data_IF_867873723397
#
_entry.id   IF_867873723397
#
_cell.length_a   1.000
_cell.length_b   1.000
_cell.length_c   1.000
_cell.angle_alpha   90.00
_cell.angle_beta   90.00
_cell.angle_gamma   90.00
#
_symmetry.space_group_name_H-M   'P 1'
#
loop_
_entity.id
_entity.type
_entity.pdbx_description
1 polymer ?
#
# COMPACT_ATOMS: atom_id res chain seq x y z
N UNK A 1 0.15 20.37 23.59
CA UNK A 1 -0.63 19.46 22.58
C UNK A 1 0.14 17.72 22.47
N UNK A 2 -0.28 17.00 22.69
CA UNK A 2 0.43 15.68 22.78
C UNK A 2 0.91 15.52 21.23
N UNK A 3 2.15 15.10 20.93
CA UNK A 3 2.73 14.86 20.00
C UNK A 3 2.56 13.27 19.26
N UNK A 4 1.42 13.26 18.08
CA UNK A 4 1.13 12.01 17.41
C UNK A 4 2.66 11.63 17.02
N UNK A 5 2.89 10.95 17.36
CA UNK A 5 4.37 9.58 17.15
C UNK A 5 3.57 8.38 15.88
N UNK A 6 2.60 7.98 16.30
CA UNK A 6 2.11 6.26 15.23
C UNK A 6 0.78 7.31 15.53
N UNK A 7 0.04 6.42 14.44
CA UNK A 7 -1.32 6.12 13.74
C UNK A 7 -1.57 5.14 13.42
N UNK A 8 -2.47 5.15 13.84
CA UNK A 8 -3.30 3.56 12.67
C UNK A 8 -4.76 3.82 12.32
N UNK A 9 -4.70 3.78 11.19
CA UNK A 9 -6.69 4.22 10.41
C UNK A 9 -6.91 2.46 9.58
N UNK A 10 -7.89 2.55 10.01
CA UNK A 10 -8.88 0.84 9.49
C UNK A 10 -10.15 1.43 9.21
N UNK A 11 -10.36 1.07 7.54
CA UNK A 11 -11.19 1.48 6.86
C UNK A 11 -11.93 -0.16 6.60
N UNK A 12 -13.08 -0.21 6.88
CA UNK A 12 -13.75 -1.23 6.46
C UNK A 12 -14.81 -1.17 5.22
N UNK A 13 -14.28 -1.89 4.04
CA UNK A 13 -15.66 -1.36 3.29
C UNK A 13 -16.76 -2.15 3.29
N UNK A 14 -18.00 -1.62 2.61
CA UNK A 14 -19.40 -2.18 2.53
C UNK A 14 -18.97 -3.41 0.89
N UNK A 15 -19.97 -4.27 1.07
CA UNK A 15 -19.60 -5.18 -0.45
C UNK A 15 -19.99 -4.56 -1.42
N UNK A 16 -21.31 -3.81 -1.34
CA UNK A 16 -21.57 -3.18 -2.07
C UNK A 16 -20.98 -2.08 -3.36
N UNK A 17 -19.97 -1.79 -1.92
CA UNK A 17 -19.23 -0.76 -2.93
C UNK A 17 -18.09 -1.48 -3.33
N UNK A 18 -17.58 -2.23 -2.85
CA UNK A 18 -16.41 -3.24 -3.68
C UNK A 18 -17.53 -3.92 -4.85
N UNK A 19 -18.64 -3.99 -4.55
CA UNK A 19 -18.94 -4.80 -6.36
C UNK A 19 -19.27 -3.77 -7.02
N UNK A 20 -19.71 -2.69 -6.69
CA UNK A 20 -19.87 -1.44 -7.55
C UNK A 20 -18.78 -1.06 -8.50
N UNK A 21 -17.85 -1.03 -7.54
CA UNK A 21 -16.39 -0.75 -8.04
C UNK A 21 -15.68 -1.39 -8.85
N UNK A 22 -15.64 -3.34 -8.67
CA UNK A 22 -15.62 -4.14 -9.85
C UNK A 22 -16.19 -4.38 -10.80
N UNK A 23 -17.57 -3.57 -10.67
CA UNK A 23 -18.58 -3.42 -11.81
C UNK A 23 -17.64 -2.49 -12.75
N UNK A 24 -17.66 -1.65 -11.86
CA UNK A 24 -17.22 -0.07 -12.97
C UNK A 24 -16.18 -0.18 -13.70
N UNK A 25 -15.00 -1.11 -12.92
CA UNK A 25 -13.77 -1.44 -13.21
C UNK A 25 -13.88 -2.18 -14.35
N UNK A 26 -14.84 -3.18 -14.50
CA UNK A 26 -14.76 -4.18 -15.93
C UNK A 26 -14.90 -3.82 -16.88
N UNK A 27 -16.53 -2.62 -16.90
CA UNK A 27 -16.99 -1.46 -17.77
C UNK A 27 -16.05 -0.51 -18.11
N UNK A 28 -14.12 -0.86 -18.08
CA UNK A 28 -13.55 0.39 -18.42
C UNK A 28 -13.33 1.84 -17.55
N UNK A 29 -14.44 2.21 -16.42
CA UNK A 29 -14.68 3.13 -15.44
C UNK A 29 -13.09 3.10 -14.57
N UNK A 30 -11.98 3.67 -14.62
CA UNK A 30 -11.38 3.48 -13.63
C UNK A 30 -11.73 4.66 -12.71
N UNK A 31 -12.00 4.15 -11.02
CA UNK A 31 -11.74 5.25 -10.72
C UNK A 31 -11.20 4.95 -9.53
N UNK A 32 -10.65 5.78 -8.99
CA UNK A 32 -9.77 6.22 -7.99
C UNK A 32 -10.33 5.38 -6.61
N UNK A 33 -11.55 5.40 -6.08
CA UNK A 33 -11.86 5.53 -4.90
C UNK A 33 -11.55 4.92 -3.87
N UNK A 34 -10.99 3.99 -3.87
CA UNK A 34 -9.73 3.20 -2.26
C UNK A 34 -9.17 4.45 -2.24
N UNK A 35 -8.40 4.90 -3.42
CA UNK A 35 -7.47 6.07 -3.09
C UNK A 35 -7.91 6.87 -2.38
N UNK A 36 -8.73 7.65 -2.81
CA UNK A 36 -9.45 8.75 -2.55
C UNK A 36 -9.69 8.84 -0.32
N UNK A 37 -10.01 7.20 -0.01
CA UNK A 37 -10.27 6.79 0.84
C UNK A 37 -9.08 6.92 1.91
N UNK A 38 -7.91 6.50 1.05
CA UNK A 38 -6.50 6.48 1.87
C UNK A 38 -6.08 7.67 1.71
N UNK A 39 -6.36 9.03 0.57
CA UNK A 39 -5.90 10.20 1.21
C UNK A 39 -6.71 11.36 2.11
N UNK A 40 -8.09 11.09 2.09
CA UNK A 40 -8.32 11.39 3.19
C UNK A 40 -8.14 11.30 4.57
N UNK A 41 -8.04 9.52 4.63
CA UNK A 41 -7.41 8.98 5.99
C UNK A 41 -5.94 9.55 6.52
N UNK A 42 -5.06 9.86 5.19
CA UNK A 42 -3.65 10.02 5.86
C UNK A 42 -3.65 11.45 6.54
N UNK A 43 -3.12 11.86 7.96
CA UNK A 43 -2.80 12.86 8.46
C UNK A 43 -1.96 14.05 7.99
N UNK A 44 -2.18 15.02 8.05
CA UNK A 44 -1.84 16.58 7.78
C UNK A 44 -0.31 16.52 8.20
N UNK A 45 0.73 16.34 6.64
CA UNK A 45 1.94 16.07 7.34
C UNK A 45 2.71 17.64 8.12
N UNK A 46 1.98 18.50 7.64
CA UNK A 46 2.81 19.91 8.19
C UNK A 46 1.98 19.78 10.14
N UNK A 47 0.86 19.37 9.88
CA UNK A 47 0.36 18.83 11.85
C UNK A 47 1.30 18.03 12.03
N UNK A 48 0.80 16.83 11.59
CA UNK A 48 1.69 15.97 12.11
C UNK A 48 3.02 15.14 12.17
N UNK A 49 4.37 16.56 11.86
CA UNK A 49 5.67 16.13 11.96
C UNK A 49 6.24 14.97 12.95
N UNK A 50 5.65 15.01 13.58
CA UNK A 50 6.35 13.94 15.09
C UNK A 50 5.96 11.96 14.16
N UNK A 51 4.84 11.93 13.53
CA UNK A 51 4.50 10.58 13.01
C UNK A 51 5.21 10.00 12.11
N UNK A 52 6.26 8.89 13.18
CA UNK A 52 7.35 7.92 12.43
C UNK A 52 6.36 6.75 12.30
N UNK A 53 5.53 6.12 12.69
CA UNK A 53 4.66 5.24 12.21
C UNK A 53 2.73 5.06 12.19
N UNK A 54 3.02 4.91 10.79
CA UNK A 54 1.64 4.54 10.22
C UNK A 54 1.19 3.28 9.94
N UNK A 55 -0.23 3.09 10.13
CA UNK A 55 -0.77 1.50 9.80
C UNK A 55 -1.92 2.11 8.95
N UNK A 56 -2.22 1.28 8.19
CA UNK A 56 -2.79 1.47 7.34
C UNK A 56 -4.15 0.31 6.66
N UNK A 57 -5.26 -0.24 6.85
CA UNK A 57 -5.68 -1.21 7.19
C UNK A 57 -6.89 -0.99 6.18
N UNK A 58 -7.07 -1.77 4.98
CA UNK A 58 -8.50 -1.36 4.15
C UNK A 58 -8.77 -2.89 4.02
N UNK A 59 -9.66 -3.44 4.85
CA UNK A 59 -10.39 -4.75 5.28
C UNK A 59 -12.06 -4.73 4.56
N UNK A 60 -12.10 -5.93 3.70
CA UNK A 60 -13.44 -6.28 3.56
C UNK A 60 -13.97 -7.90 3.78
N UNK A 61 -15.19 -7.50 4.19
CA UNK A 61 -15.62 -8.98 4.09
C UNK A 61 -16.75 -9.51 3.47
N UNK A 62 -16.58 -10.75 2.91
CA UNK A 62 -17.42 -11.33 1.88
C UNK A 62 -18.59 -11.79 2.85
N UNK A 63 -19.93 -11.49 1.99
CA UNK A 63 -20.87 -12.26 2.51
C UNK A 63 -20.84 -13.84 2.77
N UNK A 64 -21.26 -14.17 4.02
CA UNK A 64 -21.30 -15.48 3.83
C UNK A 64 -22.32 -16.01 3.02
N UNK A 65 -21.80 -17.14 1.68
CA UNK A 65 -22.63 -17.41 0.75
C UNK A 65 -22.43 -17.29 -0.81
N UNK A 66 -21.14 -15.67 -0.69
CA UNK A 66 -20.97 -15.30 -1.92
C UNK A 66 -19.74 -16.04 -2.18
N UNK A 67 -19.06 -16.86 -3.48
CA UNK A 67 -18.43 -17.70 -3.93
C UNK A 67 -17.05 -16.94 -3.91
N UNK A 68 -16.32 -16.81 -3.32
CA UNK A 68 -14.83 -16.46 -3.00
C UNK A 68 -14.02 -16.29 -4.61
N UNK A 69 -14.80 -17.53 -5.40
CA UNK A 69 -13.81 -17.41 -6.61
C UNK A 69 -14.31 -16.84 -7.77
N UNK A 70 -15.80 -16.25 -7.81
CA UNK A 70 -15.81 -14.96 -8.92
C UNK A 70 -15.77 -13.86 -8.73
N UNK A 71 -15.40 -13.09 -7.70
CA UNK A 71 -14.63 -11.94 -7.34
C UNK A 71 -12.84 -11.81 -7.07
N UNK A 72 -12.52 -12.99 -6.86
CA UNK A 72 -11.32 -12.54 -6.67
C UNK A 72 -10.23 -12.08 -7.59
N UNK A 73 -10.47 -12.41 -8.81
CA UNK A 73 -9.38 -11.48 -10.15
C UNK A 73 -9.83 -10.14 -10.31
N UNK A 74 -11.08 -9.88 -9.91
CA UNK A 74 -11.70 -8.59 -10.08
C UNK A 74 -11.15 -7.53 -8.74
N UNK A 75 -10.84 -7.91 -7.44
CA UNK A 75 -10.77 -7.25 -7.04
C UNK A 75 -9.28 -7.50 -6.21
N UNK A 76 -8.69 -8.32 -6.93
CA UNK A 76 -7.06 -8.39 -6.79
C UNK A 76 -6.50 -7.08 -7.86
N UNK A 77 -6.99 -7.12 -8.81
CA UNK A 77 -6.55 -6.19 -9.63
C UNK A 77 -7.00 -4.82 -9.46
N UNK A 78 -7.69 -3.98 -8.16
CA UNK A 78 -7.95 -3.19 -8.22
C UNK A 78 -6.62 -2.32 -7.56
N UNK A 79 -6.39 -1.15 -7.84
CA UNK A 79 -5.07 -1.01 -7.39
C UNK A 79 -5.80 0.54 -6.35
N UNK A 80 -4.96 0.33 -5.20
CA UNK A 80 -4.93 1.50 -3.99
C UNK A 80 -3.67 2.39 -4.41
N UNK A 81 -3.53 3.56 -4.53
CA UNK A 81 -2.34 4.61 -4.72
C UNK A 81 -2.63 5.16 -3.12
N UNK A 82 -0.58 4.76 -2.20
CA UNK A 82 -0.29 5.48 -1.29
C UNK A 82 0.27 6.38 -1.60
N UNK A 83 0.54 8.05 -1.78
CA UNK A 83 0.84 9.20 -1.80
C UNK A 83 2.24 9.06 -0.56
N UNK A 84 2.87 8.98 -1.23
CA UNK A 84 4.28 8.80 -0.15
C UNK A 84 4.83 10.34 0.42
N UNK A 85 4.20 11.25 -0.70
CA UNK A 85 4.51 12.45 -0.08
C UNK A 85 3.71 13.25 0.90
N UNK A 86 2.75 12.47 1.00
CA UNK A 86 1.72 12.70 2.61
C UNK A 86 2.65 12.41 3.88
N UNK A 87 3.44 11.19 3.63
CA UNK A 87 3.86 10.82 5.10
C UNK A 87 5.39 10.69 5.06
N UNK A 88 6.04 12.31 4.75
CA UNK A 88 7.40 12.47 4.72
C UNK A 88 8.34 11.97 5.83
N UNK A 89 7.59 11.53 6.82
CA UNK A 89 8.25 11.48 8.43
C UNK A 89 8.30 9.93 8.78
N UNK A 90 7.20 9.36 8.42
CA UNK A 90 7.11 7.88 8.51
C UNK A 90 8.31 6.90 8.17
N UNK A 91 8.55 6.40 9.07
CA UNK A 91 10.14 5.65 8.84
C UNK A 91 9.15 4.14 9.00
N UNK A 92 7.73 4.14 9.57
CA UNK A 92 7.28 2.72 9.34
C UNK A 92 6.22 2.66 8.90
N UNK A 93 5.67 1.99 7.56
CA UNK A 93 4.67 2.08 7.06
C UNK A 93 4.25 0.32 7.21
N UNK A 94 3.09 -0.17 7.74
CA UNK A 94 2.03 -0.94 7.77
C UNK A 94 1.24 -1.13 7.10
N UNK A 95 0.72 -2.34 6.18
CA UNK A 95 -0.42 -2.10 5.24
C UNK A 95 -1.28 -3.58 5.42
N UNK A 96 -2.39 -3.51 5.28
CA UNK A 96 -3.41 -4.77 5.71
C UNK A 96 -4.34 -4.19 5.18
N UNK A 97 -4.12 -4.84 3.47
CA UNK A 97 -5.07 -4.57 2.58
C UNK A 97 -5.29 -6.07 1.53
N UNK A 98 -6.52 -6.48 1.11
CA UNK A 98 -7.48 -6.47 0.26
C UNK A 98 -6.96 -6.27 -1.27
N UNK A 99 -6.46 -5.51 -1.81
CA UNK A 99 -5.95 -4.79 -3.08
C UNK A 99 -4.93 -4.26 -3.33
N UNK A 100 -4.66 -3.99 -3.86
CA UNK A 100 -3.08 -4.16 -4.68
C UNK A 100 -2.81 -2.45 -4.49
N UNK A 101 -1.31 -2.57 -3.40
CA UNK A 101 -0.92 -1.06 -2.83
C UNK A 101 -0.04 -0.68 -4.23
N UNK A 102 -0.04 0.39 -4.44
CA UNK A 102 1.19 1.19 -5.21
C UNK A 102 1.56 2.45 -4.63
N UNK A 103 2.66 2.90 -5.03
CA UNK A 103 3.06 4.17 -4.02
C UNK A 103 2.99 4.94 -5.28
N UNK A 104 2.73 6.17 -5.05
CA UNK A 104 3.02 7.50 -5.87
C UNK A 104 3.03 8.47 -5.30
N UNK A 105 3.92 9.68 -5.74
CA UNK A 105 4.06 11.18 -5.87
C UNK A 105 3.51 11.88 -6.25
N UNK A 106 3.77 13.32 -5.40
CA UNK A 106 2.47 14.22 -5.95
C UNK A 106 2.40 14.55 -7.26
N UNK A 107 1.72 14.09 -8.19
CA UNK A 107 1.65 14.56 -9.70
C UNK A 107 1.50 15.78 -10.22
N UNK A 108 1.14 16.68 -9.24
CA UNK A 108 0.47 17.64 -9.49
C UNK A 108 1.64 18.99 -9.97
N UNK A 109 3.33 18.00 -9.81
CA UNK A 109 4.65 18.67 -10.25
C UNK A 109 4.78 18.64 -11.37
N UNK A 110 4.09 17.64 -12.10
CA UNK A 110 4.63 17.49 -13.58
C UNK A 110 4.12 18.09 -14.81
N UNK A 111 4.55 19.53 -14.62
CA UNK A 111 4.42 19.90 -16.14
C UNK A 111 5.56 19.72 -16.79
N UNK A 112 4.89 18.73 -18.19
CA UNK A 112 5.71 18.16 -19.24
C UNK A 112 7.11 18.63 -19.32
N UNK A 113 8.47 18.52 -18.40
CA UNK A 113 9.71 18.63 -18.43
C UNK A 113 10.06 18.25 -17.49
N UNK A 114 11.64 17.74 -17.61
CA UNK A 114 12.38 16.91 -16.56
C UNK A 114 12.68 17.50 -15.44
N UNK A 115 11.59 17.35 -14.96
CA UNK A 115 11.07 17.76 -13.46
C UNK A 115 12.06 17.00 -11.94
N UNK A 116 13.13 17.28 -11.92
CA UNK A 116 14.09 17.04 -11.02
C UNK A 116 13.24 17.08 -9.62
N UNK A 117 12.44 16.09 -8.93
CA UNK A 117 12.43 16.14 -7.87
C UNK A 117 13.60 16.85 -7.36
N UNK A 118 13.43 17.91 -6.26
CA UNK A 118 14.60 17.90 -4.99
C UNK A 118 14.61 16.81 -4.86
N UNK A 119 15.76 16.24 -4.92
CA UNK A 119 16.32 14.93 -4.38
C UNK A 119 16.12 14.57 -2.60
N UNK A 120 15.72 15.39 -1.95
CA UNK A 120 15.37 16.25 -0.78
C UNK A 120 13.83 16.12 0.06
N UNK A 121 13.36 15.72 -0.38
CA UNK A 121 11.70 14.81 -0.06
C UNK A 121 12.39 13.33 0.16
N UNK A 122 13.07 13.14 0.58
CA UNK A 122 13.00 11.70 1.01
C UNK A 122 12.28 11.15 2.12
N UNK A 123 11.00 10.31 1.33
CA UNK A 123 10.36 9.67 2.60
C UNK A 123 11.28 9.11 3.52
N UNK A 124 10.68 9.12 4.22
CA UNK A 124 12.00 8.72 6.05
C UNK A 124 11.89 7.37 5.69
N UNK A 125 10.86 6.60 5.27
CA UNK A 125 10.62 5.11 5.16
C UNK A 125 11.61 4.13 5.19
N UNK A 126 11.90 3.46 6.35
CA UNK A 126 12.94 2.69 6.39
C UNK A 126 12.27 1.24 6.53
N UNK A 127 11.10 1.13 7.28
CA UNK A 127 10.49 -0.27 7.26
C UNK A 127 9.13 -0.01 6.83
N UNK A 128 8.39 -1.32 5.85
CA UNK A 128 7.35 -1.55 5.54
C UNK A 128 6.49 -2.77 5.34
N UNK A 129 5.81 -3.32 5.51
CA UNK A 129 5.24 -4.52 6.99
C UNK A 129 3.88 -4.70 5.63
N UNK A 130 3.72 -5.93 5.24
CA UNK A 130 2.25 -5.88 4.61
C UNK A 130 2.19 -7.13 5.46
N UNK A 131 0.84 -7.28 5.88
CA UNK A 131 -0.07 -7.96 7.07
C UNK A 131 -1.31 -8.46 6.42
N UNK A 132 -1.87 -9.63 6.63
CA UNK A 132 -3.12 -9.80 5.82
C UNK A 132 -3.47 -9.49 4.62
N UNK A 133 -2.66 -9.33 3.76
CA UNK A 133 -2.27 -9.01 2.17
C UNK A 133 -2.67 -10.05 1.49
N UNK A 134 -3.31 -11.12 1.69
CA UNK A 134 -4.51 -12.51 0.84
C UNK A 134 -4.33 -12.34 -0.38
N UNK A 135 -4.47 -11.13 -0.96
CA UNK A 135 -4.93 -11.48 -2.76
C UNK A 135 -2.97 -10.53 -3.56
N UNK A 136 -2.34 -9.98 -2.56
CA UNK A 136 -1.26 -9.68 -2.92
C UNK A 136 -0.49 -11.27 -3.65
N UNK A 137 -0.38 -10.80 -5.36
CA UNK A 137 0.45 -11.68 -5.72
C UNK A 137 1.75 -11.57 -6.15
N UNK A 138 2.53 -12.01 -6.93
CA UNK A 138 3.62 -11.65 -7.06
C UNK A 138 3.96 -10.87 -8.10
N UNK A 139 3.10 -10.31 -8.73
CA UNK A 139 3.45 -9.48 -10.60
C UNK A 139 3.07 -7.86 -9.38
N UNK A 140 2.27 -7.86 -8.15
CA UNK A 140 1.68 -6.48 -7.90
C UNK A 140 2.88 -6.41 -6.65
N UNK A 141 3.69 -7.29 -5.83
CA UNK A 141 4.32 -6.94 -5.49
C UNK A 141 5.68 -6.36 -5.82
N UNK A 142 5.94 -6.95 -7.40
CA UNK A 142 7.17 -6.31 -8.60
C UNK A 142 7.09 -4.98 -8.58
N UNK A 143 5.37 -4.83 -9.23
CA UNK A 143 4.91 -3.64 -9.08
C UNK A 143 4.93 -2.53 -7.63
N UNK A 144 4.70 -2.54 -6.60
CA UNK A 144 4.92 -1.88 -5.78
C UNK A 144 6.21 -1.92 -5.28
N UNK A 145 7.50 -3.11 -5.32
CA UNK A 145 9.10 -2.76 -5.34
C UNK A 145 9.30 -1.54 -6.15
N UNK A 146 8.51 -1.58 -7.72
CA UNK A 146 9.10 -0.92 -8.79
C UNK A 146 8.65 0.75 -8.58
N UNK A 147 7.69 0.53 -7.79
CA UNK A 147 7.11 2.45 -7.43
C UNK A 147 7.65 2.78 -6.27
N UNK A 148 8.42 2.35 -5.36
CA UNK A 148 9.15 2.75 -4.57
C UNK A 148 10.79 2.85 -5.18
N UNK A 149 11.03 2.11 -5.96
CA UNK A 149 12.09 2.35 -6.67
C UNK A 149 12.14 3.87 -7.61
N UNK A 150 11.12 4.18 -8.37
CA UNK A 150 11.05 5.00 -9.32
C UNK A 150 10.63 6.58 -8.11
N UNK A 151 10.34 6.06 -6.85
CA UNK A 151 10.41 7.18 -5.64
C UNK A 151 11.37 7.40 -4.89
N UNK A 152 12.80 6.76 -5.78
CA UNK A 152 13.95 7.37 -4.66
C UNK A 152 13.38 6.83 -3.00
N UNK A 153 12.56 6.04 -2.88
CA UNK A 153 12.42 5.34 -1.40
C UNK A 153 13.05 4.06 -1.11
N UNK A 154 13.21 2.93 -2.30
CA UNK A 154 13.47 1.71 -2.22
C UNK A 154 15.45 2.18 -1.70
N UNK A 155 16.10 2.80 -1.99
CA UNK A 155 17.35 2.85 -1.27
C UNK A 155 17.31 2.95 0.00
N UNK A 156 16.82 3.87 0.58
CA UNK A 156 16.19 4.16 2.12
C UNK A 156 15.33 3.32 2.50
N UNK A 157 14.84 1.91 2.52
CA UNK A 157 13.89 1.19 2.97
C UNK A 157 15.43 0.20 3.03
N UNK A 158 15.43 -0.50 4.69
CA UNK A 158 16.20 -0.63 5.60
C UNK A 158 15.51 -2.51 5.64
N UNK A 159 14.29 -2.79 5.90
CA UNK A 159 13.48 -3.57 6.34
C UNK A 159 12.17 -3.98 5.06
N UNK A 160 11.59 -4.99 4.37
CA UNK A 160 10.82 -5.08 4.33
C UNK A 160 9.79 -6.23 4.70
N UNK A 161 9.10 -6.54 5.74
CA UNK A 161 8.36 -7.57 5.81
C UNK A 161 7.26 -8.11 5.34
N UNK A 162 7.15 -9.73 4.93
CA UNK A 162 5.67 -10.37 4.80
C UNK A 162 5.11 -10.86 5.62
N UNK A 163 4.35 -10.72 6.36
CA UNK A 163 3.61 -11.74 7.66
C UNK A 163 2.59 -12.75 6.58
N UNK A 164 2.43 -14.15 7.11
CA UNK A 164 1.81 -15.21 6.46
C UNK A 164 0.85 -15.99 6.13
N UNK A 165 -0.17 -14.40 5.74
CA UNK A 165 -1.38 -14.31 5.12
C UNK A 165 -1.18 -13.58 3.78
N UNK A 166 -0.57 -13.28 3.35
CA UNK A 166 0.02 -13.30 1.81
C UNK A 166 -0.03 -14.45 0.69
N UNK A 167 -0.76 -13.97 -0.45
CA UNK A 167 -0.28 -15.47 -1.63
C UNK A 167 1.04 -15.95 -2.28
N UNK A 168 1.69 -14.75 -1.76
CA UNK A 168 3.33 -14.70 -2.41
C UNK A 168 3.99 -15.64 -1.64
N UNK A 169 4.51 -16.98 -2.13
CA UNK A 169 5.48 -18.04 -1.31
C UNK A 169 6.89 -17.31 -1.00
N UNK A 170 7.28 -17.43 -0.15
CA UNK A 170 8.45 -16.88 0.30
C UNK A 170 10.08 -16.62 -0.80
N UNK A 171 10.08 -18.12 -1.55
CA UNK A 171 10.81 -18.22 -2.83
C UNK A 171 10.40 -16.95 -3.87
N UNK A 172 9.22 -16.68 -4.24
CA UNK A 172 8.75 -15.30 -5.24
C UNK A 172 8.71 -14.32 -4.51
N UNK A 173 8.81 -13.77 -2.86
CA UNK A 173 9.16 -12.73 -2.65
C UNK A 173 10.33 -12.44 -2.24
N UNK A 174 11.35 -13.36 -2.15
CA UNK A 174 12.50 -13.38 -2.26
C UNK A 174 13.09 -12.44 -3.69
N UNK A 175 12.70 -13.34 -4.97
CA UNK A 175 13.02 -13.00 -5.84
C UNK A 175 12.63 -11.88 -6.03
N UNK A 176 11.76 -10.87 -5.96
CA UNK A 176 11.10 -9.15 -5.94
C UNK A 176 11.78 -8.58 -4.99
N UNK A 177 12.03 -8.99 -3.78
CA UNK A 177 12.87 -7.79 -2.73
C UNK A 177 14.02 -7.92 -2.89
N UNK A 178 14.89 -9.05 -2.82
CA UNK A 178 15.70 -8.84 -2.49
C UNK A 178 15.83 -10.10 -1.02
N UNK A 179 17.61 -10.77 -1.05
CA UNK A 179 17.45 -11.10 0.62
C UNK A 179 17.72 -9.97 1.52
N UNK A 180 18.71 -9.32 0.57
CA UNK A 180 19.54 -7.80 2.07
C UNK A 180 18.30 -7.27 2.65
N UNK A 181 17.21 -7.31 2.32
CA UNK A 181 15.81 -6.51 2.82
C UNK A 181 14.68 -7.34 3.35
N UNK A 182 14.46 -8.64 2.30
CA UNK A 182 13.24 -9.36 2.97
C UNK A 182 13.47 -9.71 4.26
N UNK A 183 12.04 -9.78 5.19
CA UNK A 183 11.59 -10.96 6.52
C UNK A 183 10.66 -11.43 5.93
N UNK A 184 10.48 -12.63 6.37
CA UNK A 184 9.44 -13.15 6.27
C UNK A 184 9.25 -13.76 7.19
N UNK A 185 7.69 -13.38 7.99
CA UNK A 185 7.68 -13.66 9.34
C UNK A 185 6.54 -14.83 9.16
N UNK A 186 6.50 -16.26 9.27
CA UNK A 186 6.03 -17.70 9.17
C UNK A 186 5.21 -17.48 10.71
N UNK A 187 3.60 -17.76 10.42
CA UNK A 187 3.50 -18.30 11.73
C UNK A 187 3.71 -19.68 12.32
N UNK A 188 4.34 -20.21 13.52
CA UNK A 188 4.91 -21.43 13.69
C UNK A 188 3.03 -22.04 13.83
N UNK A 189 2.55 -22.52 13.36
CA UNK A 189 1.70 -23.30 13.75
C UNK A 189 2.09 -24.46 14.38
#
# INVERSE_FOLDING_TARGET
MPSLQQNSVSVKLDDRNVVDQAALQRNGYYTNFFSSIIEVSLPDPLVHTHLTSLSLALTWELPPGMQRTWMQPSISSMKVFIPLDRIPFVTELSLSMYFHPTFIGNKSERPSGHGYHPKNRSCALRKLCLRDCAYVVIWQLQEMVQSLKELGAWDALERFIVEDRTSVAPDRALEAVGSERLTFIGTST
#
